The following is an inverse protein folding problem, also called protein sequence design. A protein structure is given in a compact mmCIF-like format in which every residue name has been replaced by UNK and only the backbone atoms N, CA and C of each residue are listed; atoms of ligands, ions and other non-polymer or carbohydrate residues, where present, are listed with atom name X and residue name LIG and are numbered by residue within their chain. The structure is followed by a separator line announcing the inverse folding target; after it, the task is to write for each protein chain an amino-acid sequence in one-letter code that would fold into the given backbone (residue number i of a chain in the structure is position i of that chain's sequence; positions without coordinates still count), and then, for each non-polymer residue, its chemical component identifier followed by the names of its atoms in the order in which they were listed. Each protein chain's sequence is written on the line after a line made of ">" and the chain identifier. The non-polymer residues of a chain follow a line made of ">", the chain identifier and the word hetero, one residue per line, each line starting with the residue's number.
data_IF_407513179469
#
_entry.id   IF_407513179469
#
_cell.length_a   1.000
_cell.length_b   1.000
_cell.length_c   1.000
_cell.angle_alpha   90.00
_cell.angle_beta   90.00
_cell.angle_gamma   90.00
#
_symmetry.space_group_name_H-M   'P 1'
#
loop_
_entity.id
_entity.type
_entity.pdbx_description
1 polymer ?
#
# COMPACT_ATOMS: atom_id res chain seq x y z
N UNK A 1 6.23 34.30 10.67
CA UNK A 1 6.05 33.06 11.59
C UNK A 1 5.02 32.78 12.09
N UNK A 2 3.78 32.68 12.03
CA UNK A 2 2.27 32.46 12.93
C UNK A 2 2.97 31.52 14.76
N UNK A 3 3.56 32.38 16.11
CA UNK A 3 3.14 31.99 17.15
C UNK A 3 2.64 31.02 17.15
N UNK A 4 1.14 31.45 17.38
CA UNK A 4 0.13 29.83 18.11
C UNK A 4 0.55 28.55 16.76
N UNK A 5 1.10 28.47 15.94
CA UNK A 5 1.61 27.19 14.97
C UNK A 5 2.90 26.55 15.30
N UNK A 6 3.74 27.84 16.42
CA UNK A 6 4.92 26.83 16.92
C UNK A 6 4.39 26.39 18.29
N UNK A 7 3.91 27.28 18.73
CA UNK A 7 3.10 26.90 20.29
C UNK A 7 2.50 25.68 20.36
N UNK A 8 1.68 25.10 19.46
CA UNK A 8 0.90 24.23 18.76
C UNK A 8 1.99 22.90 18.38
N UNK A 9 2.99 23.27 17.75
CA UNK A 9 3.61 22.29 17.45
C UNK A 9 4.97 21.71 18.43
N UNK A 10 4.60 22.45 19.54
CA UNK A 10 6.09 22.17 20.66
C UNK A 10 5.05 21.59 21.92
N UNK A 11 3.96 22.07 21.96
CA UNK A 11 2.86 21.33 22.80
C UNK A 11 2.90 19.79 21.71
N UNK A 12 2.31 19.23 21.03
CA UNK A 12 2.58 18.29 20.32
C UNK A 12 3.47 17.56 20.52
N UNK A 13 4.86 17.64 19.91
CA UNK A 13 6.22 17.22 20.58
C UNK A 13 6.34 17.04 22.15
N UNK A 14 5.74 17.61 22.79
CA UNK A 14 5.71 17.60 24.63
C UNK A 14 4.78 16.35 24.86
N UNK A 15 3.89 16.59 24.47
CA UNK A 15 3.31 15.12 24.44
C UNK A 15 3.19 14.11 23.81
N UNK A 16 3.96 14.40 22.65
CA UNK A 16 4.16 12.95 22.51
C UNK A 16 5.09 12.14 23.26
N UNK A 17 6.53 12.87 23.59
CA UNK A 17 7.12 12.35 24.32
C UNK A 17 6.82 11.79 25.80
N UNK A 18 5.91 12.55 26.60
CA UNK A 18 4.86 12.07 27.87
C UNK A 18 4.37 10.54 27.19
N UNK A 19 3.80 10.72 26.04
CA UNK A 19 3.27 9.37 25.89
C UNK A 19 3.54 8.51 25.47
N UNK A 20 4.75 8.37 24.71
CA UNK A 20 5.83 7.46 24.92
C UNK A 20 6.56 7.07 26.07
N UNK A 21 6.36 7.69 26.49
CA UNK A 21 7.29 7.29 27.95
C UNK A 21 6.26 6.72 29.10
N UNK A 22 4.64 6.47 28.93
CA UNK A 22 3.31 6.56 29.12
C UNK A 22 3.24 7.39 30.79
N UNK A 23 3.26 8.30 30.20
CA UNK A 23 2.98 9.65 31.28
C UNK A 23 1.47 10.19 30.85
N UNK A 24 1.20 10.06 29.84
CA UNK A 24 -0.53 10.63 29.43
C UNK A 24 -0.71 9.64 27.93
N UNK A 25 -2.39 9.51 28.17
CA UNK A 25 -2.74 8.85 27.80
C UNK A 25 -3.01 9.23 25.96
N UNK A 26 -3.35 8.35 25.48
CA UNK A 26 -3.02 7.94 23.86
C UNK A 26 -4.14 9.35 23.07
N UNK A 27 -5.39 9.50 24.09
CA UNK A 27 -6.26 10.39 23.81
C UNK A 27 -5.75 11.85 23.35
N UNK A 28 -4.87 12.07 24.51
CA UNK A 28 -4.19 13.31 25.31
C UNK A 28 -3.21 13.54 23.92
N UNK A 29 -2.54 12.80 23.28
CA UNK A 29 -1.64 12.75 22.00
C UNK A 29 -2.11 12.92 21.08
N UNK A 30 -3.35 12.11 20.76
CA UNK A 30 -4.82 12.37 19.36
C UNK A 30 -5.00 13.75 19.34
N UNK A 31 -5.05 13.96 20.74
CA UNK A 31 -6.17 15.45 20.34
C UNK A 31 -5.06 16.56 19.63
N UNK A 32 -3.64 16.44 20.57
CA UNK A 32 -2.96 16.96 20.03
C UNK A 32 -2.48 17.12 18.90
N UNK A 33 -2.47 16.22 17.86
CA UNK A 33 -1.92 15.79 16.88
C UNK A 33 -3.65 16.49 15.57
N UNK A 34 -4.44 16.34 16.41
CA UNK A 34 -5.48 17.18 15.61
C UNK A 34 -5.21 18.80 16.07
N UNK A 35 -5.17 19.18 16.59
CA UNK A 35 -5.02 20.80 16.78
C UNK A 35 -4.01 21.21 16.10
N UNK A 36 -2.90 20.66 16.31
CA UNK A 36 -1.55 21.02 15.07
C UNK A 36 -1.80 21.15 13.76
N UNK A 37 -2.74 20.15 13.22
CA UNK A 37 -2.98 19.53 11.90
C UNK A 37 -4.19 20.81 11.62
N UNK A 38 -5.03 21.52 12.27
CA UNK A 38 -5.84 22.54 12.32
C UNK A 38 -5.06 23.70 11.85
N UNK A 39 -4.52 23.95 12.68
CA UNK A 39 -3.91 25.33 12.99
C UNK A 39 -2.69 25.02 11.92
N UNK A 40 -1.65 24.17 11.46
CA UNK A 40 -0.64 24.21 10.32
C UNK A 40 -2.26 24.59 8.86
N UNK A 41 -2.99 23.44 9.01
CA UNK A 41 -3.91 23.78 7.82
C UNK A 41 -4.21 25.22 7.71
N UNK A 42 -4.80 25.71 8.46
CA UNK A 42 -5.50 27.11 8.45
C UNK A 42 -4.26 28.08 8.06
N UNK A 43 -3.29 28.18 8.92
CA UNK A 43 -1.57 29.04 8.59
C UNK A 43 -1.73 28.60 7.24
N UNK A 44 -1.33 27.20 6.33
CA UNK A 44 -0.95 27.05 4.94
C UNK A 44 -1.92 27.80 4.22
N UNK A 45 -3.16 27.75 4.16
CA UNK A 45 -4.67 28.25 3.61
C UNK A 45 -4.00 30.09 3.92
N UNK A 46 -3.96 30.22 4.61
CA UNK A 46 -3.60 31.88 5.08
C UNK A 46 -2.39 32.16 4.03
N UNK A 47 -1.15 31.71 4.29
CA UNK A 47 -0.10 32.16 3.44
C UNK A 47 -0.18 31.96 1.67
N UNK A 48 -1.09 31.04 1.72
CA UNK A 48 -1.82 30.52 0.05
C UNK A 48 -2.21 32.10 -0.19
N UNK A 49 -2.95 32.55 0.10
CA UNK A 49 -3.75 33.35 0.22
C UNK A 49 -3.05 34.56 0.15
N UNK A 50 -2.34 35.04 1.14
CA UNK A 50 -1.66 36.35 0.94
C UNK A 50 -0.96 36.31 -0.35
N UNK A 51 0.10 34.63 -0.40
CA UNK A 51 0.50 34.87 -1.84
C UNK A 51 0.03 34.60 -2.98
N UNK A 52 -1.52 35.10 -3.07
CA UNK A 52 -2.14 35.31 -3.96
C UNK A 52 -2.47 36.48 -4.11
N UNK A 53 -2.62 37.19 -3.17
CA UNK A 53 -2.97 38.70 -3.03
C UNK A 53 -1.64 39.60 -3.35
N UNK A 54 -0.54 39.18 -2.98
CA UNK A 54 0.49 39.91 -3.11
C UNK A 54 1.27 39.40 -4.56
N UNK A 55 0.33 38.91 -5.62
CA UNK A 55 0.52 38.75 -7.09
C UNK A 55 1.14 39.60 -7.58
N UNK A 56 0.23 41.20 -7.23
CA UNK A 56 1.39 42.36 -8.31
C UNK A 56 2.77 42.59 -7.86
N UNK A 57 2.94 42.60 -6.73
CA UNK A 57 4.08 43.13 -5.88
C UNK A 57 5.02 41.66 -5.96
N UNK A 58 5.00 40.93 -5.86
CA UNK A 58 5.77 39.43 -5.58
C UNK A 58 5.02 38.26 -6.50
N UNK A 59 5.23 38.56 -7.97
CA UNK A 59 4.91 37.53 -9.04
C UNK A 59 5.81 36.59 -8.60
N UNK A 60 7.18 36.59 -8.42
CA UNK A 60 8.53 35.66 -8.45
C UNK A 60 7.79 34.69 -7.33
N UNK A 61 7.19 35.06 -6.20
CA UNK A 61 7.20 34.47 -4.76
C UNK A 61 6.08 33.76 -4.63
N UNK A 62 4.81 33.88 -5.85
CA UNK A 62 3.91 33.35 -6.34
C UNK A 62 4.03 32.09 -7.15
N UNK A 63 4.64 32.28 -8.40
CA UNK A 63 5.14 31.32 -9.43
C UNK A 63 5.96 30.41 -8.44
N UNK A 64 6.97 30.95 -7.92
CA UNK A 64 8.03 29.69 -6.90
C UNK A 64 6.72 29.04 -5.88
N UNK A 65 5.56 29.11 -5.54
CA UNK A 65 4.79 28.74 -5.00
C UNK A 65 3.89 27.91 -5.85
N UNK A 66 3.42 27.98 -7.19
CA UNK A 66 2.90 26.99 -8.16
C UNK A 66 3.96 26.02 -8.45
N UNK A 67 5.40 26.47 -8.68
CA UNK A 67 5.91 25.07 -9.29
C UNK A 67 6.22 24.00 -8.18
N UNK A 68 6.51 24.92 -7.28
CA UNK A 68 6.41 23.34 -5.90
C UNK A 68 5.38 22.80 -6.22
N UNK A 69 4.37 23.44 -6.43
CA UNK A 69 2.90 22.22 -5.99
C UNK A 69 2.84 21.72 -7.51
N UNK A 70 3.37 22.23 -8.14
CA UNK A 70 3.33 21.58 -9.59
C UNK A 70 4.37 20.20 -9.50
N UNK A 71 5.09 20.06 -8.53
CA UNK A 71 5.91 18.87 -8.54
C UNK A 71 5.23 17.68 -8.06
N UNK A 72 4.96 16.78 -9.28
CA UNK A 72 4.15 15.97 -9.38
C UNK A 72 5.59 14.76 -8.93
N UNK A 73 4.83 13.57 -7.92
CA UNK A 73 6.16 12.55 -8.06
C UNK A 73 6.95 12.51 -9.16
N UNK A 74 8.01 12.40 -8.92
CA UNK A 74 8.89 12.45 -10.36
C UNK A 74 8.53 10.71 -10.70
N UNK A 75 7.58 10.50 -12.15
CA UNK A 75 8.03 9.34 -12.61
C UNK A 75 9.14 8.97 -12.78
N UNK A 76 9.13 7.74 -13.57
CA UNK A 76 10.44 6.69 -13.75
C UNK A 76 10.81 7.30 -14.77
N UNK A 77 12.26 7.85 -14.02
CA UNK A 77 13.01 9.04 -15.48
C UNK A 77 13.32 7.95 -16.84
N UNK A 78 14.12 8.47 -17.60
CA UNK A 78 14.59 7.47 -18.54
C UNK A 78 15.83 6.77 -18.54
N UNK A 79 15.32 5.30 -18.82
CA UNK A 79 16.36 4.23 -18.27
C UNK A 79 17.15 3.31 -19.73
N UNK A 80 18.16 3.72 -18.70
CA UNK A 80 19.16 2.72 -19.95
C UNK A 80 18.82 1.48 -20.53
N UNK A 81 19.24 1.00 -22.06
CA UNK A 81 18.75 -0.71 -21.94
C UNK A 81 20.28 -1.44 -22.27
N UNK A 82 20.17 -2.22 -22.48
CA UNK A 82 21.60 -3.30 -22.57
C UNK A 82 22.66 -2.44 -23.83
N UNK A 83 22.02 -2.19 -24.43
CA UNK A 83 23.00 -1.36 -25.86
C UNK A 83 23.54 -0.08 -25.66
N UNK A 84 22.92 0.25 -23.79
CA UNK A 84 23.97 2.06 -23.80
C UNK A 84 22.51 3.10 -23.98
N UNK A 85 21.82 2.78 -24.61
CA UNK A 85 20.55 3.76 -25.07
C UNK A 85 19.57 4.22 -24.34
N UNK A 86 19.44 5.46 -24.27
CA UNK A 86 18.11 6.05 -23.15
C UNK A 86 16.81 5.88 -23.95
N UNK A 87 15.76 4.70 -22.88
CA UNK A 87 15.10 4.81 -23.36
C UNK A 87 14.06 5.65 -22.70
N UNK A 88 12.65 6.61 -22.97
CA UNK A 88 12.32 7.38 -22.42
C UNK A 88 10.99 6.98 -22.71
N UNK A 89 10.17 6.32 -23.57
CA UNK A 89 8.85 5.77 -24.12
C UNK A 89 8.18 4.65 -22.84
N UNK A 90 7.45 5.12 -21.82
CA UNK A 90 6.85 4.46 -20.87
C UNK A 90 6.45 3.17 -21.17
N UNK A 91 5.07 2.88 -22.00
CA UNK A 91 5.97 1.59 -22.49
C UNK A 91 7.09 0.37 -22.44
N UNK A 92 8.12 1.38 -23.21
CA UNK A 92 9.62 0.68 -23.37
C UNK A 92 10.04 0.44 -21.78
N UNK A 93 9.93 1.71 -20.74
CA UNK A 93 10.59 1.56 -19.78
C UNK A 93 9.96 0.48 -18.73
N UNK A 94 8.67 0.48 -19.03
CA UNK A 94 7.97 -0.53 -18.01
C UNK A 94 8.46 -2.25 -18.79
N UNK A 95 8.41 -2.23 -20.35
CA UNK A 95 9.17 -3.62 -20.37
C UNK A 95 10.71 -4.05 -19.98
N UNK A 96 11.43 -3.11 -20.20
CA UNK A 96 12.91 -2.98 -19.87
C UNK A 96 12.98 -3.48 -18.23
N UNK A 97 12.04 -2.79 -17.42
CA UNK A 97 12.24 -3.06 -15.70
C UNK A 97 11.91 -4.52 -15.95
N UNK A 98 10.46 -4.87 -16.47
CA UNK A 98 9.59 -6.35 -16.42
C UNK A 98 10.95 -7.47 -16.62
N UNK A 99 11.37 -7.30 -17.88
CA UNK A 99 12.68 -8.02 -18.08
C UNK A 99 13.71 -8.07 -17.25
N UNK A 100 13.89 -6.95 -16.53
CA UNK A 100 15.01 -7.15 -15.64
C UNK A 100 14.54 -8.06 -14.28
N UNK A 101 13.49 -7.16 -13.96
CA UNK A 101 12.52 -8.34 -12.70
C UNK A 101 12.82 -9.50 -13.16
N UNK A 102 12.22 -9.77 -14.10
CA UNK A 102 12.18 -11.56 -14.80
C UNK A 102 12.84 -12.01 -14.28
N UNK A 103 14.68 -11.23 -14.92
CA UNK A 103 15.56 -12.14 -14.92
C UNK A 103 16.17 -12.11 -13.49
N UNK A 104 16.03 -11.23 -12.28
CA UNK A 104 16.38 -11.72 -11.09
C UNK A 104 16.15 -12.36 -10.41
N UNK A 105 14.96 -13.34 -10.69
CA UNK A 105 14.45 -14.27 -10.32
C UNK A 105 14.61 -15.43 -10.96
N UNK A 106 15.06 -16.66 -9.89
CA UNK A 106 15.39 -17.73 -10.84
C UNK A 106 14.19 -18.52 -11.29
N UNK A 107 13.97 -19.12 -12.41
CA UNK A 107 12.77 -19.95 -12.76
C UNK A 107 13.22 -21.39 -11.86
N UNK A 108 11.86 -21.58 -11.26
CA UNK A 108 11.61 -23.18 -10.34
C UNK A 108 11.84 -22.93 -12.17
N UNK A 109 12.83 -24.74 -12.26
CA UNK A 109 12.45 -25.39 -12.93
C UNK A 109 11.41 -26.35 -13.04
N UNK A 110 10.88 -25.83 -14.28
CA UNK A 110 9.27 -26.32 -15.10
C UNK A 110 8.70 -27.48 -13.93
N UNK A 111 7.96 -27.52 -14.15
CA UNK A 111 6.78 -28.05 -12.96
C UNK A 111 7.77 -29.75 -12.25
N UNK A 112 8.21 -29.86 -11.50
CA UNK A 112 8.34 -30.38 -10.79
C UNK A 112 6.99 -30.68 -10.03
N UNK A 113 6.50 -31.85 -10.85
CA UNK A 113 5.18 -32.09 -10.08
C UNK A 113 5.78 -32.42 -8.38
N UNK A 114 4.97 -31.88 -7.48
CA UNK A 114 5.00 -31.65 -5.50
C UNK A 114 5.32 -33.43 -6.15
N UNK A 115 6.47 -33.86 -5.53
CA UNK A 115 6.41 -35.41 -5.74
C UNK A 115 5.53 -35.61 -5.06
N UNK A 116 4.21 -36.87 -6.06
CA UNK A 116 3.01 -37.11 -5.00
C UNK A 116 4.05 -38.13 -3.96
N UNK A 117 3.87 -37.39 -2.86
CA UNK A 117 3.65 -37.98 -1.26
C UNK A 117 2.55 -38.46 -1.94
N UNK A 118 2.78 -40.07 -2.02
CA UNK A 118 1.16 -40.77 -1.86
C UNK A 118 0.69 -40.21 -0.31
N UNK A 119 0.47 -39.01 -0.02
CA UNK A 119 -0.22 -38.88 1.05
C UNK A 119 -1.68 -39.13 -0.25
N UNK A 120 -2.17 -40.63 -0.19
CA UNK A 120 -3.46 -41.09 -0.67
C UNK A 120 -4.43 -40.03 -0.27
N UNK A 121 -5.04 -39.72 -1.18
CA UNK A 121 -6.57 -38.79 -1.63
C UNK A 121 -7.20 -38.94 0.04
N UNK A 122 -6.61 -38.05 0.81
CA UNK A 122 -7.25 -37.39 1.97
C UNK A 122 -7.62 -36.29 1.37
N UNK A 123 -8.52 -36.47 0.50
CA UNK A 123 -9.55 -35.30 0.55
C UNK A 123 -9.79 -34.35 2.20
N UNK A 124 -9.56 -33.72 2.50
CA UNK A 124 -9.89 -32.94 3.52
C UNK A 124 -11.05 -33.11 3.77
N UNK A 125 -11.25 -34.09 5.01
CA UNK A 125 -12.43 -34.42 4.98
C UNK A 125 -13.31 -33.08 6.00
N UNK A 126 -14.42 -32.95 5.25
CA UNK A 126 -15.18 -31.70 6.01
C UNK A 126 -15.38 -31.32 6.88
N UNK A 127 -14.46 -32.11 7.89
CA UNK A 127 -14.09 -31.92 9.56
C UNK A 127 -12.81 -31.09 9.47
N UNK A 128 -11.54 -30.96 8.95
CA UNK A 128 -10.81 -30.86 8.54
C UNK A 128 -10.39 -29.31 8.11
N UNK A 129 -11.02 -28.69 7.28
CA UNK A 129 -11.18 -27.61 6.51
C UNK A 129 -11.91 -26.29 7.31
N UNK A 130 -10.99 -25.89 8.00
CA UNK A 130 -11.49 -24.15 8.60
C UNK A 130 -12.46 -23.62 7.84
N UNK A 131 -13.97 -23.70 8.78
CA UNK A 131 -14.86 -23.05 8.60
C UNK A 131 -14.92 -21.27 8.60
N UNK A 132 -14.52 -20.99 7.25
CA UNK A 132 -14.50 -19.56 7.52
C UNK A 132 -15.53 -18.70 7.28
N UNK A 133 -15.87 -18.06 8.62
CA UNK A 133 -16.90 -17.52 8.91
C UNK A 133 -16.93 -16.41 8.64
N UNK A 134 -18.44 -15.94 8.08
CA UNK A 134 -18.38 -14.25 7.47
C UNK A 134 -17.51 -13.35 8.70
N UNK A 135 -17.67 -13.26 10.00
CA UNK A 135 -17.30 -12.32 11.42
C UNK A 135 -15.51 -12.68 11.06
N UNK A 136 -15.40 -13.98 10.22
CA UNK A 136 -13.59 -13.73 10.12
C UNK A 136 -12.89 -12.92 9.26
N UNK A 137 -14.41 -12.94 8.36
CA UNK A 137 -13.67 -12.31 6.80
C UNK A 137 -13.98 -10.58 7.29
N UNK A 138 -15.26 -10.08 7.77
CA UNK A 138 -15.35 -8.73 8.02
C UNK A 138 -14.08 -8.26 9.14
N UNK A 139 -14.01 -8.70 10.21
CA UNK A 139 -12.77 -8.10 10.87
C UNK A 139 -11.64 -7.86 10.26
N UNK A 140 -10.70 -9.01 9.18
CA UNK A 140 -10.09 -8.98 8.24
C UNK A 140 -10.08 -7.32 7.90
N UNK A 141 -11.06 -7.42 6.99
CA UNK A 141 -11.64 -6.05 6.29
C UNK A 141 -11.78 -4.92 6.61
N UNK A 142 -12.28 -4.95 8.08
CA UNK A 142 -11.97 -3.79 9.35
C UNK A 142 -10.73 -3.61 9.39
N UNK A 143 -9.61 -4.10 9.66
CA UNK A 143 -8.02 -4.36 9.86
C UNK A 143 -7.69 -3.48 9.05
N UNK A 144 -7.86 -3.44 7.84
CA UNK A 144 -7.17 -3.24 6.69
C UNK A 144 -6.82 -1.40 6.71
N UNK A 145 -5.93 -1.03 6.28
CA UNK A 145 -5.58 0.30 6.15
C UNK A 145 -5.88 1.30 5.06
N UNK A 146 -6.66 2.28 5.03
CA UNK A 146 -7.63 2.82 4.29
C UNK A 146 -6.92 3.73 3.67
N UNK A 147 -5.45 3.87 3.87
CA UNK A 147 -5.08 4.84 3.31
C UNK A 147 -3.97 4.57 2.19
N UNK A 148 -4.20 2.94 1.79
CA UNK A 148 -3.47 1.66 1.05
C UNK A 148 -3.75 2.74 -0.52
N UNK A 149 -2.99 1.92 -1.30
CA UNK A 149 -3.44 1.95 -2.70
C UNK A 149 -4.24 0.63 -3.32
N UNK A 150 -4.97 0.97 -4.05
CA UNK A 150 -6.04 0.17 -4.75
C UNK A 150 -4.75 -1.07 -5.40
N UNK A 151 -5.48 -2.35 -5.54
CA UNK A 151 -5.11 -3.32 -6.30
C UNK A 151 -5.17 -3.53 -7.66
N UNK A 152 -5.14 -4.23 -8.40
CA UNK A 152 -5.28 -4.08 -10.26
C UNK A 152 -7.02 -4.19 -10.79
N UNK A 153 -7.70 -4.52 -9.27
CA UNK A 153 -8.96 -4.80 -9.23
C UNK A 153 -10.13 -3.83 -9.02
N UNK A 154 -9.08 -2.07 -8.75
CA UNK A 154 -9.52 -1.19 -8.61
C UNK A 154 -10.29 -0.63 -7.41
N UNK A 155 -10.50 -1.70 -6.62
CA UNK A 155 -10.78 -1.72 -5.48
C UNK A 155 -10.05 -1.13 -4.41
N UNK A 156 -11.11 0.30 -3.82
CA UNK A 156 -10.12 0.95 -2.63
C UNK A 156 -10.60 0.32 -1.54
N UNK A 157 -9.35 0.31 -0.87
CA UNK A 157 -9.54 -0.06 0.87
C UNK A 157 -10.43 0.25 1.49
N UNK A 158 -10.30 1.54 1.70
CA UNK A 158 -11.66 2.41 2.54
C UNK A 158 -13.11 1.73 1.84
N UNK A 159 -13.10 1.76 0.49
CA UNK A 159 -14.85 0.79 -0.34
C UNK A 159 -14.93 -0.41 0.36
N UNK A 160 -14.00 -1.56 0.61
CA UNK A 160 -13.69 -2.33 1.12
C UNK A 160 -13.75 -2.64 2.97
N UNK A 161 -13.62 -1.49 3.33
CA UNK A 161 -13.71 -1.48 4.74
C UNK A 161 -15.15 -1.00 5.33
N UNK A 162 -15.83 0.04 4.34
CA UNK A 162 -16.89 0.61 4.64
C UNK A 162 -18.30 -0.22 4.39
N UNK A 163 -18.31 -1.11 3.84
CA UNK A 163 -19.28 -1.86 2.94
C UNK A 163 -18.82 -3.64 3.68
N UNK A 164 -17.92 -3.89 4.60
CA UNK A 164 -17.51 -4.66 5.08
C UNK A 164 -18.49 -6.11 5.34
N UNK A 165 -19.59 -5.38 6.30
CA UNK A 165 -20.61 -6.00 6.60
C UNK A 165 -21.54 -6.47 5.21
N UNK A 166 -21.87 -5.70 4.44
CA UNK A 166 -22.15 -6.56 2.74
C UNK A 166 -21.56 -7.39 2.20
N UNK A 167 -19.97 -6.95 1.78
CA UNK A 167 -19.03 -7.83 1.36
C UNK A 167 -18.77 -9.55 2.06
N UNK A 168 -18.95 -9.47 3.43
CA UNK A 168 -18.25 -10.34 4.13
C UNK A 168 -18.86 -11.85 3.87
N UNK A 169 -19.66 -11.85 3.44
CA UNK A 169 -20.80 -12.84 3.04
C UNK A 169 -20.37 -13.28 2.02
N UNK A 170 -20.59 -12.46 0.29
CA UNK A 170 -20.04 -13.32 -0.33
C UNK A 170 -18.20 -13.74 -0.72
N UNK A 171 -17.64 -13.06 0.01
CA UNK A 171 -16.58 -13.50 0.24
C UNK A 171 -16.14 -14.51 1.08
N UNK A 172 -17.02 -14.95 1.93
CA UNK A 172 -16.76 -16.12 2.81
C UNK A 172 -16.64 -17.34 1.61
N UNK A 173 -18.05 -16.85 1.13
CA UNK A 173 -18.44 -18.14 0.12
C UNK A 173 -17.26 -18.12 -0.69
N UNK A 174 -17.08 -17.41 -1.25
CA UNK A 174 -15.42 -17.56 -2.48
C UNK A 174 -14.42 -18.23 -1.44
N UNK A 175 -13.48 -17.60 -0.47
CA UNK A 175 -12.55 -18.03 0.38
C UNK A 175 -13.11 -19.55 0.67
N UNK A 176 -14.52 -20.13 0.94
CA UNK A 176 -14.80 -21.44 1.45
C UNK A 176 -14.42 -22.42 0.40
N UNK A 177 -15.08 -22.14 -0.73
CA UNK A 177 -14.88 -22.37 -2.31
C UNK A 177 -13.29 -22.81 -2.81
N UNK A 178 -12.65 -21.85 -2.75
CA UNK A 178 -10.87 -21.74 -3.16
C UNK A 178 -10.21 -22.51 -2.04
N UNK A 179 -10.52 -22.78 -0.84
CA UNK A 179 -9.58 -23.36 0.16
C UNK A 179 -9.78 -24.81 -0.65
N UNK A 180 -11.27 -25.65 -0.78
CA UNK A 180 -11.83 -26.47 -0.76
C UNK A 180 -10.92 -27.44 -2.27
N UNK A 181 -11.08 -26.14 -3.18
CA UNK A 181 -10.71 -26.20 -4.84
C UNK A 181 -8.82 -26.31 -4.89
N UNK A 182 -8.45 -25.47 -4.25
CA UNK A 182 -7.35 -24.84 -4.25
C UNK A 182 -7.10 -24.05 -5.28
N UNK A 183 -7.97 -23.03 -5.86
CA UNK A 183 -8.32 -22.82 -7.02
C UNK A 183 -8.79 -21.18 -6.62
N UNK A 184 -7.78 -19.90 -6.24
CA UNK A 184 -8.88 -18.49 -6.05
C UNK A 184 -8.47 -17.38 -7.50
N UNK A 185 -9.77 -16.80 -7.56
CA UNK A 185 -10.35 -16.43 -8.57
C UNK A 185 -8.46 -15.74 -9.39
N UNK A 186 -8.77 -15.40 -10.55
CA UNK A 186 -8.11 -15.18 -11.73
C UNK A 186 -7.71 -13.40 -11.45
N UNK A 187 -8.20 -12.93 -11.04
CA UNK A 187 -8.08 -11.39 -10.81
C UNK A 187 -7.02 -11.14 -9.62
N UNK A 188 -7.73 -12.60 -8.67
CA UNK A 188 -6.22 -12.45 -7.25
C UNK A 188 -4.74 -12.90 -7.74
N UNK A 189 -4.48 -13.49 -8.93
CA UNK A 189 -3.65 -13.89 -9.77
C UNK A 189 -3.17 -12.85 -10.26
N UNK A 190 -3.54 -11.40 -10.59
CA UNK A 190 -3.58 -10.54 -11.30
C UNK A 190 -1.94 -9.37 -10.07
N UNK A 191 -1.75 -8.93 -10.72
CA UNK A 191 -1.17 -7.86 -9.83
C UNK A 191 -0.13 -6.30 -10.18
N UNK A 192 -0.05 -5.09 -9.80
CA UNK A 192 0.60 -3.99 -10.20
C UNK A 192 1.87 -4.04 -9.80
N UNK A 193 3.06 -4.39 -10.47
CA UNK A 193 4.14 -3.86 -10.25
C UNK A 193 4.20 -2.67 -10.60
N UNK A 194 4.99 -2.01 -9.39
CA UNK A 194 5.49 -0.54 -8.91
C UNK A 194 6.81 -0.77 -8.87
N UNK A 195 8.08 0.12 -10.25
CA UNK A 195 8.91 0.03 -9.73
C UNK A 195 9.54 1.33 -8.57
N UNK A 196 10.24 0.64 -7.28
CA UNK A 196 10.68 2.15 -6.64
C UNK A 196 12.39 1.98 -6.67
N UNK A 197 12.72 3.21 -7.19
CA UNK A 197 13.99 3.35 -6.77
C UNK A 197 14.77 3.53 -5.33
N UNK A 198 15.52 2.69 -5.39
CA UNK A 198 16.55 1.95 -4.20
C UNK A 198 17.95 3.31 -4.04
N UNK A 199 18.41 3.33 -4.09
CA UNK A 199 19.73 3.94 -4.49
C UNK A 199 20.67 4.12 -5.74
N UNK A 200 21.12 4.95 -6.15
CA UNK A 200 22.25 4.95 -7.21
C UNK A 200 21.48 5.77 -8.30
N UNK A 201 22.36 5.29 -9.66
CA UNK A 201 21.87 6.38 -11.01
C UNK A 201 20.37 5.85 -10.94
N UNK A 202 19.41 6.74 -11.96
CA UNK A 202 18.26 6.65 -12.11
C UNK A 202 17.89 6.08 -13.21
N UNK A 203 19.03 5.90 -14.23
CA UNK A 203 19.23 5.00 -15.72
C UNK A 203 19.50 4.07 -15.45
N UNK A 204 19.68 3.26 -14.47
CA UNK A 204 20.06 1.86 -14.32
C UNK A 204 18.99 1.15 -13.73
N UNK A 205 18.22 0.46 -14.54
CA UNK A 205 16.96 -0.75 -14.30
C UNK A 205 17.39 -1.01 -12.88
N UNK A 206 18.74 -1.94 -12.38
CA UNK A 206 18.85 -2.45 -11.28
C UNK A 206 19.22 -1.60 -9.91
N UNK A 207 18.72 -0.54 -9.73
CA UNK A 207 18.59 0.02 -8.58
C UNK A 207 17.11 0.69 -8.29
N UNK A 208 16.59 -0.09 -9.04
CA UNK A 208 15.19 -0.25 -8.78
C UNK A 208 14.67 -2.00 -8.09
N UNK A 209 13.54 -1.39 -7.20
CA UNK A 209 12.40 -2.74 -6.54
C UNK A 209 11.20 -2.57 -7.20
N UNK A 210 11.25 -3.95 -7.45
CA UNK A 210 9.89 -4.25 -7.92
C UNK A 210 8.22 -4.11 -6.62
N UNK A 211 7.81 -3.27 -6.51
CA UNK A 211 6.47 -3.29 -5.06
C UNK A 211 5.39 -4.09 -5.91
N UNK A 212 4.76 -5.07 -5.30
CA UNK A 212 3.71 -5.67 -6.25
C UNK A 212 2.62 -5.35 -5.48
N UNK A 213 1.27 -5.02 -6.38
CA UNK A 213 0.37 -4.35 -5.56
C UNK A 213 -0.91 -5.48 -5.84
N UNK A 214 -1.27 -6.16 -5.01
CA UNK A 214 -2.50 -7.54 -5.16
C UNK A 214 -3.62 -6.74 -4.48
N UNK A 215 -4.43 -7.63 -4.79
CA UNK A 215 -6.02 -7.34 -4.53
C UNK A 215 -6.38 -7.12 -3.28
N UNK A 216 -6.90 -6.90 -2.84
CA UNK A 216 -7.46 -6.39 -1.24
C UNK A 216 -7.93 -8.08 -0.67
N UNK A 217 -9.08 -8.17 -1.26
CA UNK A 217 -10.01 -10.07 -0.93
C UNK A 217 -8.50 -11.06 -1.19
N UNK A 218 -7.96 -10.86 -2.10
CA UNK A 218 -7.09 -11.64 -2.14
C UNK A 218 -5.88 -12.13 -0.68
N UNK A 219 -5.66 -10.52 -0.43
CA UNK A 219 -4.73 -10.32 0.70
C UNK A 219 -5.30 -11.26 2.20
N UNK A 220 -6.61 -10.32 2.11
CA UNK A 220 -7.47 -11.28 3.22
C UNK A 220 -7.19 -12.82 3.28
N UNK A 221 -7.57 -13.57 1.88
CA UNK A 221 -7.30 -14.79 1.92
C UNK A 221 -6.11 -15.52 2.52
N UNK A 222 -4.64 -14.82 2.20
CA UNK A 222 -3.92 -15.24 2.41
C UNK A 222 -3.34 -14.66 3.63
N UNK A 223 -3.62 -13.82 4.16
CA UNK A 223 -3.87 -13.76 6.07
C UNK A 223 -4.73 -14.96 6.31
N UNK A 224 -5.79 -15.27 5.97
CA UNK A 224 -6.54 -16.02 6.71
C UNK A 224 -5.66 -17.83 6.69
N UNK A 225 -5.03 -17.71 5.36
CA UNK A 225 -4.46 -19.02 5.32
C UNK A 225 -2.80 -19.10 6.45
N UNK A 226 -2.39 -17.81 6.61
CA UNK A 226 -1.34 -17.82 7.89
C UNK A 226 -2.04 -17.90 8.40
N UNK A 227 -3.14 -17.66 9.59
CA UNK A 227 -3.80 -17.63 10.56
C UNK A 227 -3.46 -19.17 10.86
N UNK A 228 -4.32 -19.81 9.97
CA UNK A 228 -4.76 -21.25 9.95
C UNK A 228 -3.14 -22.22 10.22
N UNK A 229 -2.50 -21.68 9.50
CA UNK A 229 -0.75 -22.40 9.26
C UNK A 229 0.19 -21.78 10.41
N UNK A 230 -0.10 -20.93 10.75
CA UNK A 230 0.37 -20.70 12.51
C UNK A 230 -0.27 -20.74 13.83
N UNK A 231 -1.51 -21.10 13.64
CA UNK A 231 -2.26 -21.91 14.68
C UNK A 231 -1.74 -23.25 14.80
N UNK A 232 -1.29 -24.50 13.73
CA UNK A 232 -0.82 -25.21 13.74
C UNK A 232 0.88 -26.12 13.51
N UNK A 233 1.46 -24.42 13.67
CA UNK A 233 2.97 -24.83 13.73
C UNK A 233 3.36 -24.24 15.43
N UNK A 234 2.41 -23.37 16.04
CA UNK A 234 2.07 -23.58 17.58
C UNK A 234 2.06 -24.90 18.37
#
# INVERSE_FOLDING_TARGET
>A
MNRELLDKLTWKKEVYRMWKKGLAAWEKYRSAVRVCRDVTRKAKACLELNRARDIKDNKKGFFKCISRKRKTRENVGPLLNEVGALVTEDAEKAELLNAFFASVFTPKAGPQEPQTLEVGERAWSKEDSPLIEEDWVRDHLGKHDTHRSMGPDGMHPRVLRELADVIAKPLSIIFEKSWRTGEGPEDWRKASVTPVLKKGKKEDPGNYRPVTLTSIPGKVMEQLILDVISKHVE
#
